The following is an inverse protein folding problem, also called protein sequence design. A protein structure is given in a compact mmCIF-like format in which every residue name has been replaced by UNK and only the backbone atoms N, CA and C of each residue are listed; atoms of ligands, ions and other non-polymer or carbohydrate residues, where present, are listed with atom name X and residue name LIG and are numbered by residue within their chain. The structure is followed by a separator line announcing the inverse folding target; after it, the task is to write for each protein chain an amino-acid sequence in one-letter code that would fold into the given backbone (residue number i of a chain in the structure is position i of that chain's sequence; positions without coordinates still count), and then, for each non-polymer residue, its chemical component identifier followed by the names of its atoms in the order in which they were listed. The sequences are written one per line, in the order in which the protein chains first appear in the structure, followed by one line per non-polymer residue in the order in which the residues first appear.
data_IF_719419253548
#
_entry.id   IF_719419253548
#
_cell.length_a   1.000
_cell.length_b   1.000
_cell.length_c   1.000
_cell.angle_alpha   90.00
_cell.angle_beta   90.00
_cell.angle_gamma   90.00
#
_symmetry.space_group_name_H-M   'P 1'
#
loop_
_entity.id
_entity.type
_entity.pdbx_description
1 polymer ?
#
# COMPACT_ATOMS: atom_id res chain seq x y z
N UNK A 1 26.29 4.19 -1.66
CA UNK A 1 25.36 3.43 -2.85
C UNK A 1 23.81 3.78 -3.04
N UNK A 2 23.52 4.45 -3.82
CA UNK A 2 22.39 4.93 -4.29
C UNK A 2 21.08 4.22 -4.00
N UNK A 3 20.88 3.57 -3.21
CA UNK A 3 19.89 2.44 -2.96
C UNK A 3 18.75 2.68 -3.98
N UNK A 4 17.72 3.93 -3.91
CA UNK A 4 16.91 4.12 -4.90
C UNK A 4 17.12 4.09 -6.41
N UNK A 5 18.00 4.35 -7.21
CA UNK A 5 18.80 3.83 -7.96
C UNK A 5 18.06 2.40 -8.94
N UNK A 6 18.35 2.06 -8.07
CA UNK A 6 17.95 0.17 -8.98
C UNK A 6 16.93 -0.58 -9.13
N UNK A 7 15.60 -0.04 -8.27
CA UNK A 7 14.22 -0.63 -8.70
C UNK A 7 13.73 0.67 -9.83
N UNK A 8 13.90 1.62 -10.02
CA UNK A 8 13.52 2.42 -11.23
C UNK A 8 14.19 1.75 -12.40
N UNK A 9 15.70 1.21 -12.48
CA UNK A 9 16.05 0.85 -13.58
C UNK A 9 15.58 -0.55 -14.13
N UNK A 10 15.05 -1.61 -12.95
CA UNK A 10 14.78 -2.79 -12.94
C UNK A 10 12.86 -2.59 -13.60
N UNK A 11 12.36 -1.53 -13.32
CA UNK A 11 10.93 -0.90 -13.45
C UNK A 11 11.19 -0.59 -14.88
N UNK A 12 12.10 0.22 -15.48
CA UNK A 12 12.25 0.07 -16.97
C UNK A 12 12.62 -0.64 -17.67
N UNK A 13 13.55 -1.84 -17.31
CA UNK A 13 13.96 -3.12 -17.80
C UNK A 13 12.75 -3.82 -18.55
N UNK A 14 11.61 -3.82 -17.06
CA UNK A 14 10.21 -4.33 -17.29
C UNK A 14 9.21 -4.04 -18.24
N UNK A 15 9.43 -2.58 -18.33
CA UNK A 15 8.54 -1.95 -19.44
C UNK A 15 8.70 -2.63 -20.97
N UNK A 16 10.17 -2.23 -20.95
CA UNK A 16 10.73 -2.82 -22.14
C UNK A 16 10.86 -4.27 -22.71
N UNK A 17 10.29 -5.08 -21.85
CA UNK A 17 9.78 -6.20 -21.71
C UNK A 17 8.93 -7.03 -22.09
N UNK A 18 7.97 -5.91 -21.93
CA UNK A 18 6.53 -5.63 -22.14
C UNK A 18 5.70 -6.94 -20.82
N UNK A 19 6.40 -7.35 -19.79
CA UNK A 19 6.05 -8.27 -19.01
C UNK A 19 5.30 -7.52 -17.89
N UNK A 20 3.91 -7.86 -17.29
CA UNK A 20 3.04 -6.69 -16.85
C UNK A 20 3.10 -7.03 -15.24
N UNK A 21 3.43 -8.55 -15.19
CA UNK A 21 3.18 -9.31 -13.76
C UNK A 21 4.87 -8.78 -13.17
N UNK A 22 5.52 -8.88 -13.81
CA UNK A 22 7.05 -8.78 -13.02
C UNK A 22 6.98 -7.29 -13.52
N UNK A 23 6.33 -6.30 -14.28
CA UNK A 23 6.53 -4.90 -13.39
C UNK A 23 6.13 -4.25 -12.04
N UNK A 24 4.48 -5.31 -12.10
CA UNK A 24 3.70 -4.73 -11.04
C UNK A 24 4.34 -5.45 -9.42
N UNK A 25 5.63 -6.77 -10.08
CA UNK A 25 6.19 -7.13 -8.68
C UNK A 25 7.18 -6.42 -8.21
N UNK A 26 7.96 -5.44 -9.05
CA UNK A 26 8.63 -4.44 -8.98
C UNK A 26 8.39 -3.17 -8.49
N UNK A 27 7.36 -3.08 -8.75
CA UNK A 27 6.59 -1.84 -8.50
C UNK A 27 6.23 -1.94 -7.00
N UNK A 28 5.70 -2.71 -6.54
CA UNK A 28 5.08 -3.47 -5.03
C UNK A 28 6.64 -3.45 -4.44
N UNK A 29 7.62 -4.04 -4.70
CA UNK A 29 8.97 -3.67 -4.31
C UNK A 29 9.83 -2.26 -3.91
N UNK A 30 9.84 -1.68 -4.96
CA UNK A 30 9.80 0.00 -4.98
C UNK A 30 8.76 0.72 -4.19
N UNK A 31 7.46 0.04 -4.39
CA UNK A 31 6.80 1.31 -3.14
C UNK A 31 6.99 0.91 -1.44
N UNK A 32 7.65 -0.70 -1.02
CA UNK A 32 8.07 -0.71 0.12
C UNK A 32 8.95 -0.24 0.33
N UNK A 33 10.20 0.23 -0.79
CA UNK A 33 11.15 1.00 -0.69
C UNK A 33 11.19 2.39 -0.28
N UNK A 34 10.38 3.15 -0.74
CA UNK A 34 9.73 4.10 -0.92
C UNK A 34 8.90 4.45 0.38
N UNK A 35 8.41 3.90 1.22
CA UNK A 35 7.78 3.25 2.27
C UNK A 35 9.14 3.97 3.53
N UNK A 36 10.04 2.93 3.06
CA UNK A 36 11.33 2.91 4.18
C UNK A 36 12.09 3.78 4.33
N UNK A 37 12.58 4.81 2.96
CA UNK A 37 13.32 6.20 2.65
C UNK A 37 11.97 7.32 3.06
N UNK A 38 11.12 7.42 3.80
CA UNK A 38 9.91 7.84 4.08
C UNK A 38 9.28 8.98 2.75
N UNK A 39 9.67 8.31 1.81
CA UNK A 39 9.05 9.19 0.12
C UNK A 39 7.57 9.04 0.08
N UNK A 40 7.00 9.24 1.12
CA UNK A 40 5.45 8.93 0.87
C UNK A 40 4.69 9.39 -0.24
N UNK A 41 5.13 10.81 -0.63
CA UNK A 41 4.22 11.14 -1.68
C UNK A 41 4.86 10.49 -3.02
N UNK A 42 6.09 9.59 -3.01
CA UNK A 42 6.43 9.02 -4.29
C UNK A 42 5.79 7.50 -4.26
N UNK A 43 5.61 7.03 -3.12
CA UNK A 43 5.24 5.93 -3.04
C UNK A 43 3.72 5.89 -2.77
N UNK A 44 2.85 6.77 -2.51
CA UNK A 44 1.33 7.05 -2.94
C UNK A 44 1.40 7.01 -4.83
N UNK A 45 1.80 7.66 -5.30
CA UNK A 45 1.77 7.70 -6.61
C UNK A 45 2.07 6.45 -7.63
N UNK A 46 2.75 5.84 -6.91
CA UNK A 46 2.98 4.48 -7.90
C UNK A 46 2.00 3.30 -7.18
N UNK A 47 1.60 3.33 -6.19
CA UNK A 47 0.76 2.75 -5.92
C UNK A 47 -0.85 2.65 -6.05
N UNK A 48 -1.18 4.17 -6.81
CA UNK A 48 -2.37 5.04 -6.79
C UNK A 48 -2.46 4.54 -8.56
N UNK A 49 -1.35 4.04 -9.55
CA UNK A 49 -1.29 3.52 -10.85
C UNK A 49 -1.32 2.19 -10.53
N UNK A 50 -0.33 1.40 -9.82
CA UNK A 50 -0.37 0.11 -9.52
C UNK A 50 -2.13 -0.69 -9.37
N UNK A 51 -2.97 0.04 -7.96
CA UNK A 51 -4.01 0.08 -7.83
C UNK A 51 -4.94 -0.18 -9.14
N UNK A 52 -4.74 1.04 -10.03
CA UNK A 52 -5.91 1.50 -11.40
C UNK A 52 -5.61 0.08 -12.48
N UNK A 53 -4.82 -0.11 -12.15
CA UNK A 53 -3.84 -1.61 -13.64
C UNK A 53 -4.45 -2.70 -12.50
N UNK A 54 -3.86 -2.85 -11.93
CA UNK A 54 -4.63 -4.30 -10.88
C UNK A 54 -6.16 -4.73 -10.83
N UNK A 55 -6.81 -3.23 -10.48
CA UNK A 55 -7.93 -3.50 -11.21
C UNK A 55 -8.91 -3.67 -11.82
N UNK A 56 -8.42 -3.91 -13.46
CA UNK A 56 -8.61 -3.52 -14.78
C UNK A 56 -8.21 -5.33 -15.08
N UNK A 57 -7.47 -5.86 -13.97
CA UNK A 57 -6.41 -7.07 -14.73
C UNK A 57 -7.37 -8.15 -13.50
N UNK A 58 -8.10 -7.42 -12.57
CA UNK A 58 -8.49 -8.39 -11.63
C UNK A 58 -7.59 -9.09 -10.50
N UNK A 59 -6.34 -8.57 -10.89
CA UNK A 59 -5.46 -9.09 -9.67
C UNK A 59 -5.65 -8.83 -8.16
N UNK A 60 -6.33 -9.74 -7.76
CA UNK A 60 -6.98 -9.61 -6.27
C UNK A 60 -5.85 -9.12 -5.47
N UNK A 61 -4.59 -10.32 -5.24
CA UNK A 61 -3.67 -10.40 -4.72
C UNK A 61 -2.52 -9.25 -4.48
N UNK A 62 -2.34 -8.66 -5.72
CA UNK A 62 -1.57 -7.52 -6.09
C UNK A 62 -2.36 -5.93 -5.21
N UNK A 63 -3.70 -6.39 -5.51
CA UNK A 63 -4.63 -5.23 -5.45
C UNK A 63 -4.69 -5.08 -4.39
N UNK A 64 -4.56 -5.97 -3.15
CA UNK A 64 -4.78 -6.14 -1.50
C UNK A 64 -3.48 -5.46 -1.18
N UNK A 65 -2.14 -5.67 -1.71
CA UNK A 65 -0.66 -5.44 -1.23
C UNK A 65 -0.84 -4.14 -1.56
N UNK A 66 -1.29 -3.56 -2.68
CA UNK A 66 -1.37 -1.98 -3.19
C UNK A 66 -2.40 -1.30 -1.95
N UNK A 67 -3.83 -1.54 -2.16
CA UNK A 67 -4.30 -0.90 -0.75
C UNK A 67 -3.61 -0.59 0.81
N UNK A 68 -2.99 -2.06 1.20
CA UNK A 68 -2.14 -1.99 2.59
C UNK A 68 -1.28 -0.82 2.63
N UNK A 69 -0.75 -0.93 0.96
CA UNK A 69 0.34 -0.01 1.01
C UNK A 69 -0.04 1.81 1.25
N UNK A 70 -0.46 1.60 0.35
CA UNK A 70 -1.62 3.02 0.29
C UNK A 70 -2.22 3.45 1.88
N UNK A 71 -2.97 2.58 2.29
CA UNK A 71 -3.13 2.37 3.77
C UNK A 71 -1.88 3.11 4.56
N UNK A 72 -1.00 2.49 4.95
CA UNK A 72 0.45 2.70 6.04
C UNK A 72 1.10 4.43 5.21
N UNK A 73 1.00 4.75 3.54
CA UNK A 73 1.54 5.32 3.37
C UNK A 73 0.54 6.96 4.07
N UNK A 74 -1.19 6.70 4.11
CA UNK A 74 -1.62 7.75 3.80
C UNK A 74 -1.38 8.05 5.60
N UNK A 75 -1.58 6.69 6.58
CA UNK A 75 -1.40 7.13 8.13
C UNK A 75 -0.05 7.52 8.31
N UNK A 76 0.77 7.39 7.32
CA UNK A 76 2.31 8.05 7.87
C UNK A 76 2.28 9.86 7.58
N UNK A 77 1.68 9.83 6.89
CA UNK A 77 0.96 11.18 6.42
C UNK A 77 0.46 11.92 7.23
N UNK A 78 -0.65 11.59 8.10
CA UNK A 78 -1.58 11.99 9.05
C UNK A 78 -2.66 11.78 8.45
N UNK A 79 -3.62 11.03 7.28
CA UNK A 79 -4.17 11.11 6.43
C UNK A 79 -5.58 10.14 6.99
N UNK A 80 -5.66 9.89 8.01
CA UNK A 80 -6.53 8.55 8.51
C UNK A 80 -7.61 8.21 8.03
N UNK A 81 -8.45 9.00 7.75
CA UNK A 81 -9.58 9.01 7.33
C UNK A 81 -9.32 8.18 5.67
N UNK A 82 -8.75 8.46 4.44
CA UNK A 82 -7.98 7.68 3.54
C UNK A 82 -7.41 6.53 4.12
N UNK A 83 -6.51 6.59 5.30
CA UNK A 83 -6.32 5.12 5.17
C UNK A 83 -6.81 4.20 5.86
N UNK A 84 -8.47 4.81 6.14
CA UNK A 84 -9.12 3.90 6.83
C UNK A 84 -10.01 3.08 6.00
N UNK A 85 -10.20 4.21 4.75
CA UNK A 85 -10.82 3.28 3.58
C UNK A 85 -9.99 2.78 2.83
N UNK A 86 -8.52 2.96 2.56
CA UNK A 86 -8.10 1.95 1.93
C UNK A 86 -7.93 0.52 2.61
N UNK A 87 -7.71 0.63 3.43
CA UNK A 87 -7.86 -0.85 4.65
C UNK A 87 -9.13 -1.61 4.58
N UNK A 88 -10.09 -0.70 4.27
CA UNK A 88 -12.08 -1.08 4.29
C UNK A 88 -11.53 -2.08 2.96
N UNK A 89 -11.66 -1.49 1.97
CA UNK A 89 -11.05 -2.27 0.60
C UNK A 89 -10.28 -2.94 0.70
N UNK A 90 -8.84 -2.72 1.07
CA UNK A 90 -7.77 -3.79 1.51
C UNK A 90 -9.08 -5.36 1.40
N UNK A 91 -9.22 -5.35 2.82
CA UNK A 91 -10.22 -6.22 3.72
C UNK A 91 -11.18 -6.85 2.83
N UNK A 92 -11.96 -5.97 2.43
CA UNK A 92 -12.90 -6.29 1.25
C UNK A 92 -12.67 -7.31 0.24
N UNK A 93 -11.49 -6.96 -0.49
CA UNK A 93 -10.65 -7.73 -1.71
C UNK A 93 -10.33 -9.02 -1.18
N UNK A 94 -9.50 -8.97 0.42
CA UNK A 94 -8.88 -9.66 0.74
C UNK A 94 -9.69 -11.62 1.43
N UNK A 95 -11.22 -10.99 1.73
CA UNK A 95 -12.08 -11.59 2.10
C UNK A 95 -12.64 -12.56 0.78
N UNK A 96 -12.55 -12.23 -0.44
CA UNK A 96 -12.78 -12.50 -1.76
C UNK A 96 -11.72 -13.47 -2.35
N UNK A 97 -10.63 -13.50 -1.36
CA UNK A 97 -9.42 -14.68 -2.23
C UNK A 97 -8.90 -15.32 -1.18
N UNK A 98 -8.62 -16.85 -1.09
CA UNK A 98 -7.71 -17.02 0.14
C UNK A 98 -6.32 -16.59 0.40
N UNK A 99 -6.52 -15.72 1.13
CA UNK A 99 -5.38 -14.90 1.93
C UNK A 99 -4.45 -15.47 2.24
N UNK A 100 -2.95 -15.75 2.35
CA UNK A 100 -2.13 -16.14 3.15
C UNK A 100 -2.09 -15.71 4.55
N UNK A 101 -2.10 -16.37 5.69
CA UNK A 101 -2.06 -16.04 7.19
C UNK A 101 -1.32 -14.67 7.14
N UNK A 102 0.07 -14.66 6.80
CA UNK A 102 1.22 -13.41 6.70
C UNK A 102 0.06 -12.58 6.47
N UNK A 103 -0.26 -12.10 5.19
CA UNK A 103 -1.01 -11.07 4.50
C UNK A 103 -2.04 -10.63 5.52
N UNK A 104 -3.30 -11.67 6.28
CA UNK A 104 -4.18 -11.72 6.74
C UNK A 104 -3.91 -10.88 7.91
N UNK A 105 -2.73 -11.34 8.60
CA UNK A 105 -1.82 -10.67 9.84
C UNK A 105 -1.68 -9.65 9.83
N UNK A 106 -0.84 -8.44 8.44
CA UNK A 106 -0.45 -7.70 8.05
C UNK A 106 -1.53 -6.19 8.25
N UNK A 107 -2.66 -6.82 7.81
CA UNK A 107 -3.72 -6.11 7.35
C UNK A 107 -4.97 -5.80 8.64
N UNK A 108 -4.71 -6.70 9.48
CA UNK A 108 -5.36 -6.74 11.31
C UNK A 108 -4.14 -5.74 11.13
N UNK A 109 -3.19 -5.76 11.72
CA UNK A 109 -1.87 -4.89 12.36
C UNK A 109 -2.07 -3.35 11.98
N UNK A 110 -2.31 -3.17 10.53
CA UNK A 110 -2.77 -2.14 10.35
C UNK A 110 -4.04 -1.00 10.54
N UNK A 111 -5.23 -2.09 10.60
CA UNK A 111 -6.40 -1.86 11.11
C UNK A 111 -6.19 -1.33 12.19
N UNK A 112 -5.14 -2.17 13.61
CA UNK A 112 -5.39 -1.52 14.61
C UNK A 112 -4.63 -0.55 14.75
N UNK A 113 -3.39 -0.28 14.24
CA UNK A 113 -2.64 0.99 13.71
C UNK A 113 -3.73 2.37 13.84
N UNK A 114 -4.68 1.95 12.77
CA UNK A 114 -5.64 3.29 12.45
C UNK A 114 -6.56 3.55 13.60
N UNK A 115 -6.87 2.30 14.34
CA UNK A 115 -7.65 2.53 15.27
C UNK A 115 -7.67 3.17 16.53
N UNK A 116 -6.24 2.97 17.01
CA UNK A 116 -5.42 3.44 17.85
C UNK A 116 -5.70 4.80 17.85
N UNK A 117 -5.14 5.15 16.76
CA UNK A 117 -4.64 6.42 16.23
C UNK A 117 -6.00 8.01 15.70
N UNK A 118 -6.91 7.16 15.73
CA UNK A 118 -8.86 7.65 15.87
C UNK A 118 -8.92 7.88 17.41
N UNK A 119 -8.58 7.27 18.21
CA UNK A 119 -8.79 7.04 19.72
C UNK A 119 -8.23 8.33 20.21
N UNK A 120 -6.73 8.41 20.01
CA UNK A 120 -6.00 9.01 20.46
C UNK A 120 -6.61 10.88 20.29
N UNK A 121 -7.02 10.90 18.85
CA UNK A 121 -7.26 12.18 18.51
C UNK A 121 -8.50 12.36 19.06
N UNK A 122 -9.48 11.42 19.28
CA UNK A 122 -11.15 11.72 20.08
C UNK A 122 -11.14 11.98 21.69
N UNK A 123 -9.72 11.22 22.18
CA UNK A 123 -9.65 11.63 23.63
C UNK A 123 -9.16 13.14 23.71
N UNK A 124 -8.29 13.45 22.95
CA UNK A 124 -7.75 15.19 23.13
C UNK A 124 -8.97 15.75 22.83
N UNK A 125 -9.97 15.95 21.84
CA UNK A 125 -10.83 16.74 21.66
C UNK A 125 -12.25 16.46 22.40
N UNK A 126 -12.30 15.84 23.89
CA UNK A 126 -12.92 15.49 24.47
C UNK A 126 -12.69 16.24 25.68
N UNK A 127 -11.13 16.35 25.93
CA UNK A 127 -10.75 17.09 27.31
C UNK A 127 -10.23 18.69 27.12
N UNK A 128 -10.48 19.36 25.81
CA UNK A 128 -10.63 20.54 25.32
C UNK A 128 -12.46 21.11 25.32
#
# INVERSE_FOLDING_TARGET
MNISSLPQKAVQWARDRKSVNLRHELELTLMSLYYNTCQYKKAEGVANALYSETKKLQDKEKTVKACLCLSQVYHAMGNISKARANITTAKTEALKIYTPPDMQGELDLQSGRIHLCFYSTYSIRISE
#
